data_IF_804356127762
#
_entry.id   IF_804356127762
#
_cell.length_a   1.000
_cell.length_b   1.000
_cell.length_c   1.000
_cell.angle_alpha   90.00
_cell.angle_beta   90.00
_cell.angle_gamma   90.00
#
_symmetry.space_group_name_H-M   'P 1'
#
loop_
_entity.id
_entity.type
_entity.pdbx_description
1 polymer ?
#
# COMPACT_ATOMS: atom_id res chain seq x y z
N UNK A 1 -9.43 -45.14 -55.33
CA UNK A 1 -9.33 -44.15 -54.27
C UNK A 1 -8.24 -44.27 -53.17
N UNK A 2 -7.55 -45.04 -54.01
CA UNK A 2 -5.97 -44.36 -53.28
C UNK A 2 -5.68 -43.20 -52.99
N UNK A 3 -5.57 -42.71 -54.58
CA UNK A 3 -4.57 -41.20 -54.87
C UNK A 3 -5.38 -40.02 -53.96
N UNK A 4 -6.74 -39.39 -53.82
CA UNK A 4 -6.93 -39.29 -53.24
C UNK A 4 -7.02 -38.95 -51.10
N UNK A 5 -6.91 -39.88 -50.86
CA UNK A 5 -6.02 -40.14 -49.66
C UNK A 5 -4.49 -39.62 -49.66
N UNK A 6 -3.67 -40.37 -50.25
CA UNK A 6 -2.38 -39.60 -50.34
C UNK A 6 -2.57 -38.19 -50.57
N UNK A 7 -3.57 -37.33 -51.35
CA UNK A 7 -2.91 -35.65 -51.67
C UNK A 7 -3.56 -35.61 -50.09
N UNK A 8 -4.60 -35.93 -49.50
CA UNK A 8 -5.43 -35.49 -48.37
C UNK A 8 -4.10 -35.46 -47.40
N UNK A 9 -3.57 -36.48 -47.17
CA UNK A 9 -2.53 -36.46 -46.49
C UNK A 9 -1.25 -35.61 -46.43
N UNK A 10 -0.66 -34.98 -47.55
CA UNK A 10 0.29 -34.02 -47.85
C UNK A 10 -0.24 -32.99 -47.81
N UNK A 11 -1.40 -32.39 -47.95
CA UNK A 11 -1.73 -31.02 -48.12
C UNK A 11 -2.22 -30.71 -46.81
N UNK A 12 -2.10 -31.47 -45.60
CA UNK A 12 -2.99 -31.07 -44.25
C UNK A 12 -1.68 -30.38 -43.65
N UNK A 13 -1.89 -29.24 -43.46
CA UNK A 13 -1.02 -28.21 -42.49
C UNK A 13 -0.72 -28.24 -41.01
N UNK A 14 0.24 -28.55 -40.80
CA UNK A 14 0.91 -28.89 -39.14
C UNK A 14 0.66 -27.53 -38.59
N UNK A 15 -0.69 -27.87 -37.29
CA UNK A 15 -0.51 -26.76 -37.19
C UNK A 15 0.22 -26.05 -35.59
N UNK A 16 1.26 -25.27 -35.66
CA UNK A 16 1.88 -25.25 -34.58
C UNK A 16 1.41 -23.78 -34.29
N UNK A 17 0.87 -23.71 -33.40
CA UNK A 17 0.62 -22.43 -32.46
C UNK A 17 1.28 -22.66 -31.25
N UNK A 18 2.49 -21.55 -31.73
CA UNK A 18 3.32 -21.12 -30.75
C UNK A 18 2.72 -19.85 -30.00
N UNK A 19 2.31 -20.21 -28.63
CA UNK A 19 1.28 -19.31 -27.92
C UNK A 19 2.96 -18.92 -27.33
N UNK A 20 3.76 -17.44 -27.85
CA UNK A 20 4.60 -16.76 -26.98
C UNK A 20 3.65 -16.15 -25.49
N UNK A 21 4.02 -17.14 -24.50
CA UNK A 21 3.69 -17.14 -23.18
C UNK A 21 4.49 -15.64 -22.28
N UNK A 22 4.24 -13.95 -22.48
CA UNK A 22 4.45 -13.06 -21.62
C UNK A 22 4.90 -13.81 -20.25
N UNK A 23 5.61 -13.70 -19.42
CA UNK A 23 5.26 -13.54 -18.47
C UNK A 23 5.60 -12.53 -17.60
N UNK A 24 4.39 -12.12 -16.54
CA UNK A 24 4.44 -10.88 -15.71
C UNK A 24 6.01 -10.33 -15.18
N UNK A 25 5.91 -9.45 -15.28
CA UNK A 25 7.53 -8.60 -15.04
C UNK A 25 6.93 -8.26 -13.53
N UNK A 26 8.11 -9.45 -12.60
CA UNK A 26 8.33 -8.34 -10.96
C UNK A 26 8.80 -7.19 -10.57
N UNK A 27 7.70 -6.35 -10.05
CA UNK A 27 7.61 -4.91 -9.93
C UNK A 27 8.41 -5.11 -8.65
N UNK A 28 9.76 -4.64 -8.32
CA UNK A 28 9.98 -4.60 -6.83
C UNK A 28 9.33 -2.90 -6.48
N UNK A 29 8.11 -3.17 -6.01
CA UNK A 29 7.55 -1.69 -6.08
C UNK A 29 8.44 -1.38 -4.27
N UNK A 30 9.34 -0.42 -4.11
CA UNK A 30 10.24 0.15 -2.61
C UNK A 30 8.57 0.15 -2.30
N UNK A 31 8.52 -0.34 -0.65
CA UNK A 31 7.40 -0.40 0.19
C UNK A 31 7.28 1.47 0.10
N UNK A 32 6.56 2.37 -0.37
CA UNK A 32 5.85 3.70 0.24
C UNK A 32 5.32 3.40 1.50
N UNK A 33 6.29 4.25 2.81
CA UNK A 33 5.42 4.07 4.12
C UNK A 33 4.75 5.25 4.06
N UNK A 34 3.50 5.35 4.08
CA UNK A 34 2.51 6.14 3.86
C UNK A 34 2.74 6.94 5.56
N UNK A 35 2.87 8.41 5.53
CA UNK A 35 2.97 9.04 6.82
C UNK A 35 2.08 8.35 7.91
N UNK A 36 2.65 7.98 9.14
CA UNK A 36 1.61 7.66 10.01
C UNK A 36 0.75 8.82 10.60
N UNK A 37 -0.80 8.59 10.50
CA UNK A 37 -2.15 9.38 11.35
C UNK A 37 -1.52 9.78 12.66
N UNK A 38 -1.55 10.91 12.69
CA UNK A 38 -1.42 10.92 14.24
C UNK A 38 -2.65 11.26 15.04
N UNK A 39 -3.25 10.63 16.01
CA UNK A 39 -4.39 10.68 16.89
C UNK A 39 -4.65 11.52 17.81
N UNK A 40 -5.10 12.47 18.29
CA UNK A 40 -5.09 13.19 19.66
C UNK A 40 -6.38 13.04 20.12
N UNK A 41 -6.55 12.37 21.28
CA UNK A 41 -7.74 12.63 22.02
C UNK A 41 -7.93 13.08 23.21
N UNK A 42 -8.87 13.81 23.54
CA UNK A 42 -9.03 14.74 25.17
C UNK A 42 -10.25 14.38 25.65
N UNK A 43 -9.88 13.95 26.70
CA UNK A 43 -10.58 13.32 27.74
C UNK A 43 -11.58 14.20 28.37
N UNK A 44 -12.93 14.30 29.08
CA UNK A 44 -13.70 15.58 29.70
C UNK A 44 -13.14 15.89 31.09
N UNK A 45 -12.08 15.12 31.48
CA UNK A 45 -11.37 16.00 32.36
C UNK A 45 -10.09 16.66 31.75
N UNK A 46 -9.64 16.59 30.11
CA UNK A 46 -8.67 17.97 29.71
C UNK A 46 -7.47 16.96 29.86
N UNK A 47 -7.95 15.66 29.79
CA UNK A 47 -6.22 14.75 29.66
C UNK A 47 -6.23 14.60 28.38
N UNK A 48 -5.17 14.74 27.56
CA UNK A 48 -4.63 14.53 26.12
C UNK A 48 -3.84 13.53 26.14
N UNK A 49 -4.18 12.17 25.54
CA UNK A 49 -3.78 11.06 24.87
C UNK A 49 -3.31 11.24 23.69
N UNK A 50 -1.95 11.03 22.96
CA UNK A 50 -1.67 10.73 21.86
C UNK A 50 -1.61 9.25 21.17
N UNK A 51 -2.15 9.18 19.85
CA UNK A 51 -2.07 7.85 19.41
C UNK A 51 -2.68 6.66 19.59
N UNK A 52 -3.69 6.96 21.01
CA UNK A 52 -4.59 5.99 21.58
C UNK A 52 -3.29 5.43 22.60
N UNK A 53 -2.59 6.15 22.92
CA UNK A 53 -1.82 5.94 24.35
C UNK A 53 -2.44 5.63 25.87
N UNK A 54 -1.96 4.66 26.39
CA UNK A 54 -2.96 4.35 27.80
C UNK A 54 -2.94 5.33 29.15
N UNK A 55 -1.36 6.30 28.77
CA UNK A 55 -1.53 7.59 30.05
C UNK A 55 -1.77 8.39 29.28
N UNK A 56 -2.27 9.14 29.93
CA UNK A 56 -1.81 11.12 29.34
C UNK A 56 -0.74 11.25 29.10
N UNK A 57 -1.09 12.51 28.12
CA UNK A 57 0.96 13.68 28.41
C UNK A 57 0.86 13.94 29.70
N UNK A 58 2.34 13.57 30.13
CA UNK A 58 2.54 14.11 31.32
C UNK A 58 3.43 15.60 31.63
N UNK A 59 2.75 16.41 30.60
CA UNK A 59 2.94 17.85 30.38
C UNK A 59 1.75 18.61 29.93
N UNK A 60 0.39 17.79 29.61
CA UNK A 60 -0.35 18.50 28.98
C UNK A 60 -0.19 19.21 27.44
N UNK A 61 -0.55 20.10 27.48
CA UNK A 61 -0.58 20.95 26.40
C UNK A 61 0.72 21.32 26.07
N UNK A 62 1.95 21.46 27.13
CA UNK A 62 3.15 21.79 26.18
C UNK A 62 3.87 21.00 25.81
N UNK A 63 3.87 19.71 26.81
CA UNK A 63 4.05 18.18 25.62
C UNK A 63 3.92 18.10 24.23
N UNK A 64 2.01 18.30 24.36
CA UNK A 64 1.64 18.40 23.13
C UNK A 64 2.33 18.86 21.82
N UNK A 65 2.87 20.47 22.05
CA UNK A 65 2.96 21.17 21.38
C UNK A 65 4.33 20.97 21.09
N UNK A 66 5.00 20.01 22.04
CA UNK A 66 6.56 19.89 21.79
C UNK A 66 6.84 18.19 20.84
N UNK A 67 5.90 17.64 21.00
CA UNK A 67 5.50 16.46 20.09
C UNK A 67 5.01 16.91 18.35
N UNK A 68 4.01 17.71 18.47
CA UNK A 68 3.82 18.25 16.79
C UNK A 68 4.90 18.60 16.33
N UNK A 69 5.67 19.48 17.12
CA UNK A 69 6.92 20.40 16.47
C UNK A 69 7.91 19.51 15.77
N UNK A 70 8.04 18.36 16.64
CA UNK A 70 8.63 16.81 15.91
C UNK A 70 8.20 16.42 14.86
N UNK A 71 6.56 16.20 14.57
CA UNK A 71 6.33 15.54 13.30
C UNK A 71 5.96 16.65 12.42
N UNK A 72 5.68 17.84 12.57
CA UNK A 72 5.65 19.04 11.49
C UNK A 72 6.73 18.73 10.35
N UNK A 73 7.65 18.64 10.63
CA UNK A 73 9.10 18.48 9.86
C UNK A 73 9.11 17.55 9.02
N UNK A 74 8.48 16.03 9.37
CA UNK A 74 8.42 15.27 8.69
C UNK A 74 7.93 14.97 7.17
N UNK A 75 8.53 14.43 5.95
CA UNK A 75 8.21 14.39 4.67
C UNK A 75 7.59 13.18 4.09
N UNK A 76 6.59 12.71 3.61
CA UNK A 76 5.09 13.27 4.13
C UNK A 76 4.82 14.08 5.42
N UNK A 77 4.06 15.46 5.00
CA UNK A 77 3.35 15.73 6.52
C UNK A 77 2.51 14.60 6.94
N UNK A 78 2.71 13.87 8.15
CA UNK A 78 1.23 13.25 8.69
C UNK A 78 0.34 14.15 9.05
N UNK A 79 -0.76 13.65 8.71
CA UNK A 79 -2.36 14.43 9.17
C UNK A 79 -2.86 14.37 10.48
N UNK A 80 -3.18 15.20 11.16
CA UNK A 80 -3.65 15.14 12.56
C UNK A 80 -5.53 14.94 12.82
N UNK A 81 -5.75 14.35 13.34
CA UNK A 81 -7.05 13.96 13.41
C UNK A 81 -7.35 13.79 15.23
N UNK A 82 -8.29 14.75 15.60
CA UNK A 82 -8.64 15.18 16.67
C UNK A 82 -9.77 14.29 17.34
N UNK A 83 -10.25 13.89 18.63
CA UNK A 83 -11.21 12.76 19.00
C UNK A 83 -11.43 13.63 20.26
N UNK A 84 -12.89 13.77 20.76
CA UNK A 84 -13.02 14.04 22.03
C UNK A 84 -14.06 13.38 22.63
#
# INVERSE_FOLDING_TARGET
MLVLLIIFLITTPVITDVVKLKLPAERNQVYKTKPENITISVSKDGDIYWNGAIRPLAGGTEALFDQLKVESVKQPQPEVHIRG
#
